data_IF_036390409542
#
_entry.id   IF_036390409542
#
_cell.length_a   1.000
_cell.length_b   1.000
_cell.length_c   1.000
_cell.angle_alpha   90.00
_cell.angle_beta   90.00
_cell.angle_gamma   90.00
#
_symmetry.space_group_name_H-M   'P 1'
#
loop_
_entity.id
_entity.type
_entity.pdbx_description
1 polymer ?
#
# COMPACT_ATOMS: atom_id res chain seq x y z
N UNK A 1 -20.54 2.37 6.75
CA UNK A 1 -20.48 1.69 5.81
C UNK A 1 -19.34 0.83 6.59
N UNK A 2 -19.28 -0.57 6.52
CA UNK A 2 -17.93 -1.22 8.03
C UNK A 2 -16.76 -1.62 6.10
N UNK A 3 -16.38 -0.31 6.99
CA UNK A 3 -14.72 -0.40 5.83
C UNK A 3 -14.06 -1.96 6.50
N UNK A 4 -14.12 -3.50 5.75
CA UNK A 4 -13.51 -4.41 6.01
C UNK A 4 -11.84 -4.25 6.15
N UNK A 5 -11.42 -4.24 7.59
CA UNK A 5 -10.29 -4.17 7.79
C UNK A 5 -9.41 -5.17 7.82
N UNK A 6 -8.41 -5.45 6.98
CA UNK A 6 -7.48 -6.60 6.36
C UNK A 6 -6.33 -6.86 7.94
N UNK A 7 -6.72 -7.64 8.72
CA UNK A 7 -5.29 -8.21 9.67
C UNK A 7 -4.67 -8.90 9.15
N UNK A 8 -3.34 -8.79 8.85
CA UNK A 8 -2.25 -9.80 8.71
C UNK A 8 -1.32 -9.70 9.86
N UNK A 9 -0.58 -10.68 9.40
CA UNK A 9 0.07 -10.98 10.98
C UNK A 9 1.12 -9.47 11.30
N UNK A 10 1.81 -8.80 10.36
CA UNK A 10 2.60 -7.57 10.81
C UNK A 10 1.66 -5.99 10.50
N UNK A 11 0.60 -5.97 10.00
CA UNK A 11 -0.07 -4.98 9.59
C UNK A 11 -1.98 -4.82 9.78
N UNK A 12 -2.12 -3.84 10.13
CA UNK A 12 -3.25 -3.79 10.22
C UNK A 12 -3.96 -2.79 9.08
N UNK A 13 -4.30 -3.18 7.89
CA UNK A 13 -4.53 -2.81 6.52
C UNK A 13 -6.19 -2.17 6.24
N UNK A 14 -6.42 -1.20 6.02
CA UNK A 14 -7.64 -0.34 5.89
C UNK A 14 -8.10 0.48 4.55
N UNK A 15 -8.34 -1.04 3.88
CA UNK A 15 -8.52 -0.46 2.30
C UNK A 15 -9.61 1.02 2.06
N UNK A 16 -9.27 1.73 1.04
CA UNK A 16 -9.89 2.81 0.56
C UNK A 16 -10.99 3.05 -0.08
N UNK A 17 -12.03 3.23 0.14
CA UNK A 17 -13.30 3.03 -0.97
C UNK A 17 -13.45 3.31 -2.19
N UNK A 18 -11.97 3.83 -2.36
CA UNK A 18 -11.52 4.67 -3.89
C UNK A 18 -11.02 3.06 -4.62
N UNK A 19 -10.41 1.76 -3.79
CA UNK A 19 -9.77 1.15 -4.29
C UNK A 19 -10.60 0.27 -5.12
N UNK A 20 -10.59 0.10 -6.47
CA UNK A 20 -11.33 -0.52 -7.17
C UNK A 20 -10.83 -2.07 -6.96
N UNK A 21 -9.62 -2.51 -6.69
CA UNK A 21 -9.35 -3.79 -5.74
C UNK A 21 -8.90 -3.60 -4.72
N UNK A 22 -9.35 -4.81 -3.99
CA UNK A 22 -9.21 -4.74 -2.64
C UNK A 22 -8.12 -6.02 -2.20
N UNK A 23 -7.05 -6.62 -3.06
CA UNK A 23 -6.39 -7.74 -2.81
C UNK A 23 -5.09 -7.11 -2.23
N UNK A 24 -4.58 -7.68 -1.47
CA UNK A 24 -3.18 -7.89 -0.75
C UNK A 24 -2.37 -8.62 -1.60
N UNK A 25 -1.58 -8.19 -2.76
CA UNK A 25 -0.70 -9.07 -3.41
C UNK A 25 0.26 -9.35 -2.64
N UNK A 26 1.46 -10.11 -3.13
CA UNK A 26 2.47 -11.18 -2.88
C UNK A 26 3.90 -9.60 -2.52
N UNK A 27 3.78 -8.63 -2.95
CA UNK A 27 4.95 -7.65 -2.93
C UNK A 27 4.00 -6.83 -2.17
N UNK A 28 5.07 -6.02 -0.60
CA UNK A 28 4.04 -5.06 -0.56
C UNK A 28 5.34 -4.20 0.38
N UNK A 29 4.96 -2.68 0.24
CA UNK A 29 6.10 -1.74 0.48
C UNK A 29 5.21 -1.31 1.75
N UNK A 30 6.03 -0.58 2.88
CA UNK A 30 5.37 -0.44 4.23
C UNK A 30 5.94 0.87 3.95
N UNK A 31 4.98 2.38 3.65
CA UNK A 31 5.34 3.87 3.84
C UNK A 31 4.88 4.09 4.85
N UNK A 32 6.41 4.61 5.64
CA UNK A 32 5.94 5.34 7.41
C UNK A 32 5.48 6.65 7.23
N UNK A 33 4.81 6.96 6.11
CA UNK A 33 4.41 8.28 5.57
C UNK A 33 2.84 8.52 5.63
N UNK A 34 1.71 8.48 6.66
CA UNK A 34 1.03 8.33 6.34
C UNK A 34 -0.12 9.17 5.64
N UNK A 35 0.14 10.33 5.28
CA UNK A 35 0.21 11.68 5.06
C UNK A 35 0.49 11.71 2.77
N UNK A 36 1.51 10.77 2.71
CA UNK A 36 1.87 10.60 1.43
C UNK A 36 1.09 10.39 0.59
N UNK A 37 0.86 11.42 -0.05
CA UNK A 37 0.46 11.53 -1.21
C UNK A 37 0.74 10.52 -2.88
N UNK A 38 0.35 9.05 -2.15
CA UNK A 38 0.84 7.91 -3.31
C UNK A 38 -0.16 8.46 -4.66
N UNK A 39 0.25 8.68 -5.32
CA UNK A 39 -0.75 8.42 -7.10
C UNK A 39 0.33 7.23 -7.95
N UNK A 40 -0.83 6.04 -7.65
CA UNK A 40 -0.09 4.44 -8.80
C UNK A 40 -0.30 4.93 -9.88
N UNK A 41 -1.37 6.00 -10.09
CA UNK A 41 -2.10 5.74 -11.94
C UNK A 41 -1.47 6.27 -12.45
N UNK A 42 -0.60 7.63 -11.98
CA UNK A 42 0.82 8.17 -12.48
C UNK A 42 1.89 7.29 -13.25
N UNK A 43 2.04 6.45 -12.37
CA UNK A 43 3.42 5.37 -11.87
C UNK A 43 3.48 4.67 -13.28
N UNK A 44 2.74 4.63 -14.32
CA UNK A 44 2.48 3.34 -15.13
C UNK A 44 2.71 2.54 -14.62
N UNK A 45 2.41 1.74 -13.87
CA UNK A 45 2.59 -0.21 -13.46
C UNK A 45 2.39 -0.81 -14.11
N UNK A 46 2.50 -2.08 -14.35
CA UNK A 46 2.33 -3.30 -15.49
C UNK A 46 1.18 -4.16 -14.91
N UNK A 47 1.33 -4.10 -13.72
CA UNK A 47 0.32 -5.57 -12.82
C UNK A 47 -0.44 -4.57 -11.91
N UNK A 48 -1.19 -5.60 -11.11
CA UNK A 48 -2.41 -4.88 -10.43
C UNK A 48 -1.45 -4.12 -9.10
N UNK A 49 -2.39 -2.73 -8.72
CA UNK A 49 -1.22 -2.55 -7.62
C UNK A 49 -2.91 -1.91 -6.57
N UNK A 50 -2.35 -1.68 -5.09
CA UNK A 50 -3.49 -1.49 -4.31
C UNK A 50 -3.16 -0.82 -3.00
N UNK A 51 -3.51 0.63 -2.76
CA UNK A 51 -2.91 1.23 -1.94
C UNK A 51 -3.68 0.74 -0.44
N UNK A 52 -3.37 1.21 0.59
CA UNK A 52 -4.11 0.76 1.89
C UNK A 52 -3.33 1.16 2.93
N UNK A 53 -4.34 2.31 3.87
CA UNK A 53 -3.65 2.85 5.08
C UNK A 53 -3.35 1.90 5.90
N UNK A 54 -2.35 1.62 6.13
CA UNK A 54 -1.56 1.08 7.55
C UNK A 54 -1.19 1.23 8.89
N UNK A 55 -1.65 0.14 9.88
CA UNK A 55 -0.33 0.38 10.92
C UNK A 55 0.43 -0.88 11.38
N UNK A 56 1.29 -0.70 11.12
CA UNK A 56 2.37 -1.70 11.75
C UNK A 56 2.33 -1.94 12.77
N UNK A 57 2.09 -3.05 13.55
CA UNK A 57 1.36 -3.66 14.63
C UNK A 57 2.66 -4.07 15.90
N UNK A 58 4.12 -4.20 15.15
CA UNK A 58 5.15 -3.84 15.71
C UNK A 58 5.53 -2.48 16.42
N UNK A 59 4.97 -1.50 16.18
CA UNK A 59 5.48 -0.21 16.10
C UNK A 59 4.52 0.73 16.78
N UNK A 60 3.43 0.15 16.45
CA UNK A 60 1.70 0.78 16.41
C UNK A 60 2.03 2.15 15.14
N UNK A 61 2.87 2.00 14.39
CA UNK A 61 2.99 2.78 13.55
C UNK A 61 1.76 3.21 12.56
N UNK A 62 1.25 4.36 12.21
CA UNK A 62 0.61 4.41 11.15
C UNK A 62 1.54 5.08 10.03
N UNK A 63 0.59 4.10 8.45
CA UNK A 63 1.30 4.91 7.53
C UNK A 63 0.44 4.13 6.48
N UNK A 64 0.96 3.78 5.14
CA UNK A 64 0.74 3.67 3.98
C UNK A 64 1.87 2.08 3.60
N UNK A 65 0.74 1.36 3.06
CA UNK A 65 0.70 -0.26 2.50
C UNK A 65 0.56 -0.19 0.59
N UNK A 66 1.63 -0.41 -0.04
CA UNK A 66 1.48 -0.77 -1.22
C UNK A 66 1.04 -1.92 -1.46
N UNK A 67 0.52 -2.78 -2.34
CA UNK A 67 0.83 -3.78 -2.62
C UNK A 67 0.74 -3.87 -3.73
N UNK A 68 1.66 -4.94 -4.40
CA UNK A 68 2.23 -5.30 -6.18
C UNK A 68 1.90 -6.49 -6.02
N UNK A 69 1.24 -6.60 -7.71
CA UNK A 69 0.57 -8.27 -8.39
C UNK A 69 2.58 -8.27 -8.76
N UNK A 70 3.38 -7.18 -8.98
CA UNK A 70 4.94 -7.45 -9.83
C UNK A 70 5.75 -7.34 -9.17
N UNK A 71 7.16 -7.56 -8.80
CA UNK A 71 8.30 -7.36 -8.40
C UNK A 71 8.37 -6.21 -9.10
N UNK A 72 8.45 -6.02 -10.44
CA UNK A 72 9.36 -5.09 -11.12
C UNK A 72 8.17 -3.67 -10.89
N UNK A 73 7.45 -3.51 -10.32
CA UNK A 73 6.55 -2.88 -9.94
C UNK A 73 6.57 -2.28 -8.98
N UNK A 74 6.52 -2.88 -8.06
CA UNK A 74 7.87 -2.87 -6.36
C UNK A 74 9.01 -1.58 -6.67
N UNK A 75 10.02 -2.26 -7.27
CA UNK A 75 11.20 -2.00 -7.92
C UNK A 75 11.05 -0.66 -7.77
N UNK A 76 9.84 -0.40 -9.22
CA UNK A 76 9.65 0.98 -9.74
C UNK A 76 9.51 1.69 -8.84
N UNK A 77 8.36 1.64 -7.83
CA UNK A 77 7.34 2.25 -6.79
C UNK A 77 8.57 2.51 -6.16
N UNK A 78 10.17 1.48 -5.35
CA UNK A 78 10.39 1.97 -4.49
C UNK A 78 11.73 2.77 -4.94
N UNK A 79 11.76 3.35 -6.38
CA UNK A 79 13.25 4.41 -7.07
C UNK A 79 12.33 5.47 -7.15
N UNK A 80 11.06 5.05 -7.76
CA UNK A 80 10.51 6.83 -7.45
C UNK A 80 9.34 7.17 -6.68
N UNK A 81 9.37 6.13 -5.62
CA UNK A 81 8.65 6.93 -4.20
C UNK A 81 9.94 7.48 -3.64
N UNK A 82 9.76 8.89 -3.34
CA UNK A 82 11.12 9.29 -2.75
C UNK A 82 10.01 10.45 -1.63
N UNK A 83 10.26 9.97 -0.29
CA UNK A 83 9.80 10.78 1.04
C UNK A 83 10.33 12.39 0.82
N UNK A 84 9.60 13.11 0.87
CA UNK A 84 9.88 14.78 0.73
C UNK A 84 9.34 15.31 2.48
#
# INVERSE_FOLDING_TARGET
MATQTIQTAHYKLYPSPRNTVRNVFEHQVFVPHPYALIDLDVMELAGKTTLFGACRLSDMKMGQVVTFELASDQAKFERLFTPD
#
